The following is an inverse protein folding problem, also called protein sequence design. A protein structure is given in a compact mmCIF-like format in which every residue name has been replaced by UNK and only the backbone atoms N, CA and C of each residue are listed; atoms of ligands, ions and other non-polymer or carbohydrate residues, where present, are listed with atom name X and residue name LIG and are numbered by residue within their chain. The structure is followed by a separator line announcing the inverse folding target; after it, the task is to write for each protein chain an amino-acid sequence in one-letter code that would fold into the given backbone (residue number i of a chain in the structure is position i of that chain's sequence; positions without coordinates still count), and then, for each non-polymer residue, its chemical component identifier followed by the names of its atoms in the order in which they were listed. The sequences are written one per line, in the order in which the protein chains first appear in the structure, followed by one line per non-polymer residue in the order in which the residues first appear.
data_IF_473064951126
#
_entry.id   IF_473064951126
#
_cell.length_a   1.000
_cell.length_b   1.000
_cell.length_c   1.000
_cell.angle_alpha   90.00
_cell.angle_beta   90.00
_cell.angle_gamma   90.00
#
_symmetry.space_group_name_H-M   'P 1'
#
loop_
_entity.id
_entity.type
_entity.pdbx_description
1 polymer ?
#
# COMPACT_ATOMS: atom_id res chain seq x y z
N UNK A 1 -4.59 -35.55 38.52
CA UNK A 1 -4.12 -35.58 39.60
C UNK A 1 -3.55 -34.24 40.12
N UNK A 2 -4.12 -33.79 41.29
CA UNK A 2 -3.29 -32.54 41.87
C UNK A 2 -1.99 -32.78 42.48
N UNK A 3 -0.90 -32.34 42.64
CA UNK A 3 0.69 -32.11 43.27
C UNK A 3 0.48 -30.44 43.57
N UNK A 4 0.45 -30.06 44.62
CA UNK A 4 1.27 -28.76 45.13
C UNK A 4 2.31 -30.03 45.96
N UNK A 5 3.69 -29.30 46.00
CA UNK A 5 4.44 -29.37 46.70
C UNK A 5 5.67 -28.15 46.91
N UNK A 6 5.55 -27.23 47.87
CA UNK A 6 6.10 -26.47 49.29
C UNK A 6 7.36 -27.36 49.18
N UNK A 7 8.23 -26.14 49.31
CA UNK A 7 9.44 -26.13 50.04
C UNK A 7 10.58 -25.21 50.03
N UNK A 8 10.38 -23.95 51.05
CA UNK A 8 11.44 -23.42 51.66
C UNK A 8 12.01 -22.03 51.27
N UNK A 9 12.33 -20.94 52.37
CA UNK A 9 12.81 -19.97 51.63
C UNK A 9 14.61 -20.41 51.99
N UNK A 10 14.95 -19.06 52.29
CA UNK A 10 15.25 -18.23 53.05
C UNK A 10 16.02 -16.69 51.95
N UNK A 11 15.79 -15.38 53.09
CA UNK A 11 16.10 -13.94 53.04
C UNK A 11 17.43 -14.14 52.11
N UNK A 12 17.43 -13.40 50.40
CA UNK A 12 18.74 -12.40 50.76
C UNK A 12 17.81 -11.55 49.25
N UNK A 13 18.10 -10.33 50.25
CA UNK A 13 18.41 -9.02 49.58
C UNK A 13 19.13 -8.72 48.25
N UNK A 14 19.22 -8.79 47.23
CA UNK A 14 19.67 -8.39 45.95
C UNK A 14 18.55 -7.80 45.05
N UNK A 15 18.63 -6.41 44.55
CA UNK A 15 17.59 -5.20 43.93
C UNK A 15 17.89 -6.01 42.46
N UNK A 16 16.88 -5.15 41.82
CA UNK A 16 16.77 -5.39 40.26
C UNK A 16 17.23 -5.82 39.19
N UNK A 17 16.70 -7.08 38.68
CA UNK A 17 16.54 -7.85 37.57
C UNK A 17 14.92 -7.63 36.77
N UNK A 18 15.13 -5.87 36.27
CA UNK A 18 14.61 -5.28 35.18
C UNK A 18 15.30 -5.74 33.91
N UNK A 19 14.35 -6.98 33.54
CA UNK A 19 14.09 -7.56 32.22
C UNK A 19 13.64 -6.16 31.12
N UNK A 20 15.55 -5.28 31.13
CA UNK A 20 15.38 -4.71 29.87
C UNK A 20 15.53 -5.52 28.50
N UNK A 21 13.86 -5.01 28.11
CA UNK A 21 14.22 -5.54 26.57
C UNK A 21 14.58 -3.83 26.11
N UNK A 22 15.34 -4.21 25.07
CA UNK A 22 16.07 -2.98 24.60
C UNK A 22 14.94 -1.89 23.90
N UNK A 23 14.87 -0.73 24.48
CA UNK A 23 13.86 -0.39 22.90
C UNK A 23 14.76 -0.16 21.99
N UNK A 24 13.72 -0.62 21.04
CA UNK A 24 13.77 -0.58 19.67
C UNK A 24 13.60 0.86 18.87
N UNK A 25 15.18 1.48 18.95
CA UNK A 25 14.75 2.69 18.36
C UNK A 25 15.14 2.95 16.87
N UNK A 26 14.24 2.38 16.57
CA UNK A 26 13.50 2.94 14.97
C UNK A 26 13.09 3.79 14.93
N UNK A 27 13.52 5.20 14.75
CA UNK A 27 13.13 6.75 14.16
C UNK A 27 11.34 6.10 14.23
N UNK A 28 10.84 6.17 14.74
CA UNK A 28 8.98 6.20 14.41
C UNK A 28 9.21 7.50 14.40
N UNK A 29 9.29 7.93 12.82
CA UNK A 29 8.76 9.26 12.35
C UNK A 29 7.52 9.09 12.14
N UNK A 30 7.19 10.27 13.59
CA UNK A 30 6.18 10.00 14.39
C UNK A 30 5.03 10.91 13.07
N UNK A 31 3.84 10.00 12.55
CA UNK A 31 3.32 10.71 11.18
C UNK A 31 2.29 11.77 11.66
N UNK A 32 2.05 13.09 11.12
CA UNK A 32 1.87 13.90 11.19
C UNK A 32 0.25 13.86 10.58
N UNK A 33 -0.92 14.09 11.29
CA UNK A 33 -2.34 14.02 10.93
C UNK A 33 -2.85 15.56 10.55
N UNK A 34 -2.87 15.62 9.26
CA UNK A 34 -3.03 16.92 8.47
C UNK A 34 -4.54 16.92 7.68
N UNK A 35 -5.41 18.19 7.04
CA UNK A 35 -6.52 17.53 6.16
C UNK A 35 -6.55 17.16 5.02
N UNK A 36 -7.05 15.59 4.13
CA UNK A 36 -6.88 15.33 3.53
C UNK A 36 -6.40 15.76 1.98
N UNK A 37 -7.28 17.19 2.07
CA UNK A 37 -7.02 18.05 1.03
C UNK A 37 -5.33 18.65 0.82
N UNK A 38 -4.77 19.13 1.76
CA UNK A 38 -3.43 19.45 2.16
C UNK A 38 -2.70 17.73 2.12
N UNK A 39 -2.84 17.31 1.96
CA UNK A 39 -2.08 15.67 1.57
C UNK A 39 -0.71 15.80 0.69
N UNK A 40 0.54 16.06 0.88
CA UNK A 40 1.40 16.09 -0.61
C UNK A 40 1.51 14.98 -1.57
N UNK A 41 0.71 14.32 -1.78
CA UNK A 41 0.43 13.33 -2.50
C UNK A 41 -0.89 13.93 -3.82
N UNK A 42 -1.73 15.05 -3.13
CA UNK A 42 -3.18 15.33 -3.88
C UNK A 42 -2.12 17.08 -3.92
N UNK A 43 -1.18 17.81 -3.33
CA UNK A 43 -0.81 19.10 -3.35
C UNK A 43 -0.06 18.86 -4.83
N UNK A 44 0.39 18.47 -5.37
CA UNK A 44 1.19 17.98 -6.25
C UNK A 44 0.47 17.86 -8.25
N UNK A 45 -1.23 18.19 -7.94
CA UNK A 45 -1.94 17.92 -8.54
C UNK A 45 -2.42 20.00 -9.39
N UNK A 46 -1.87 20.73 -8.05
CA UNK A 46 -2.73 21.58 -8.34
C UNK A 46 -1.19 22.39 -9.30
N UNK A 47 -0.61 22.38 -9.97
CA UNK A 47 0.32 22.86 -10.17
C UNK A 47 0.14 22.68 -11.84
N UNK A 48 -0.85 21.66 -12.74
CA UNK A 48 -0.95 21.28 -13.76
C UNK A 48 -2.63 21.49 -14.25
N UNK A 49 -2.54 22.95 -14.46
CA UNK A 49 -4.06 23.48 -14.83
C UNK A 49 -3.83 23.48 -16.04
N UNK A 50 -4.44 22.06 -16.87
CA UNK A 50 -5.26 22.01 -18.11
C UNK A 50 -4.32 22.31 -19.05
N UNK A 51 -3.29 21.55 -19.66
CA UNK A 51 -3.55 21.52 -21.17
C UNK A 51 -4.09 19.81 -21.32
N UNK A 52 -5.30 20.04 -21.46
CA UNK A 52 -6.78 19.04 -21.81
C UNK A 52 -6.42 19.28 -23.60
N UNK A 53 -5.19 18.32 -24.03
CA UNK A 53 -5.61 17.82 -25.27
C UNK A 53 -6.79 16.93 -25.40
N UNK A 54 -7.66 16.45 -25.74
CA UNK A 54 -8.61 15.85 -25.70
C UNK A 54 -8.51 14.57 -26.82
N UNK A 55 -7.11 13.99 -25.55
CA UNK A 55 -6.92 12.63 -26.57
C UNK A 55 -8.33 12.10 -25.19
N UNK A 56 -8.71 11.39 -26.06
CA UNK A 56 -10.34 10.30 -25.83
C UNK A 56 -9.99 9.33 -24.59
N UNK A 57 -8.90 9.34 -24.03
CA UNK A 57 -8.47 8.89 -22.74
C UNK A 57 -10.00 8.64 -21.70
N UNK A 58 -9.88 7.43 -21.21
CA UNK A 58 -11.15 7.11 -20.10
C UNK A 58 -10.82 7.94 -19.36
N UNK A 59 -12.00 8.27 -18.60
CA UNK A 59 -11.58 8.35 -16.92
C UNK A 59 -10.80 7.47 -16.38
N UNK A 60 -9.46 8.08 -15.80
CA UNK A 60 -8.77 7.35 -14.96
C UNK A 60 -8.84 6.70 -13.59
N UNK A 61 -9.30 5.49 -13.18
CA UNK A 61 -9.29 5.51 -11.58
C UNK A 61 -8.36 5.15 -10.47
N UNK A 62 -7.46 5.98 -10.14
CA UNK A 62 -6.17 5.94 -9.86
C UNK A 62 -6.54 5.73 -8.49
N UNK A 63 -7.60 5.97 -7.39
CA UNK A 63 -7.43 5.73 -6.03
C UNK A 63 -8.53 4.61 -5.46
N UNK A 64 -8.26 3.68 -4.67
CA UNK A 64 -8.58 2.60 -3.96
C UNK A 64 -8.79 3.09 -2.40
N UNK A 65 -10.12 2.81 -1.67
CA UNK A 65 -10.40 2.96 -0.67
C UNK A 65 -10.61 1.28 0.20
N UNK A 66 -9.83 0.57 1.40
CA UNK A 66 -10.31 -0.46 1.59
C UNK A 66 -11.37 -0.48 2.57
N UNK A 67 -12.11 0.35 2.88
CA UNK A 67 -13.42 0.44 3.64
C UNK A 67 -13.30 0.59 4.97
N UNK A 68 -12.61 0.92 4.94
CA UNK A 68 -11.95 1.19 6.66
C UNK A 68 -11.37 2.03 6.71
N UNK A 69 -9.81 2.83 6.87
CA UNK A 69 -9.05 3.76 7.15
C UNK A 69 -7.84 4.07 6.33
N UNK A 70 -7.61 3.47 5.26
CA UNK A 70 -6.26 3.02 4.46
C UNK A 70 -7.32 3.23 3.24
N UNK A 71 -6.41 4.52 2.47
CA UNK A 71 -6.82 5.24 0.76
C UNK A 71 -5.63 4.83 0.40
N UNK A 72 -5.44 4.05 -0.91
CA UNK A 72 -4.09 3.81 -2.05
C UNK A 72 -4.53 4.71 -3.26
N UNK A 73 -3.43 5.35 -3.39
CA UNK A 73 -3.24 6.32 -4.34
C UNK A 73 -2.29 5.51 -5.58
N UNK A 74 -2.37 5.40 -6.63
CA UNK A 74 -1.22 5.12 -7.74
C UNK A 74 -0.69 6.43 -8.37
N UNK A 75 0.37 6.31 -7.91
CA UNK A 75 1.13 7.27 -8.69
C UNK A 75 1.93 7.11 -10.12
N UNK A 76 1.30 7.53 -11.15
CA UNK A 76 1.67 7.20 -12.73
C UNK A 76 3.42 7.45 -13.19
N UNK A 77 3.36 8.70 -12.02
CA UNK A 77 4.83 9.20 -12.80
C UNK A 77 5.71 7.96 -11.63
N UNK A 78 6.25 7.86 -11.14
CA UNK A 78 7.11 7.18 -9.99
C UNK A 78 6.71 5.74 -9.70
N UNK A 79 5.23 5.33 -10.59
CA UNK A 79 4.98 3.70 -10.84
C UNK A 79 5.00 3.21 -9.86
N UNK A 80 4.59 4.05 -8.54
CA UNK A 80 4.32 3.47 -7.22
C UNK A 80 2.74 3.57 -6.49
N UNK A 81 2.60 2.96 -5.22
CA UNK A 81 1.22 2.86 -4.77
C UNK A 81 1.39 3.30 -3.43
N UNK A 82 0.93 4.71 -3.39
CA UNK A 82 0.69 5.42 -1.85
C UNK A 82 -0.34 4.91 -1.20
N UNK A 83 -0.11 4.40 0.23
CA UNK A 83 -1.12 4.06 1.38
C UNK A 83 -0.84 5.40 2.07
N UNK A 84 -2.06 5.99 2.31
CA UNK A 84 -2.32 6.76 3.58
C UNK A 84 -3.24 6.27 4.34
N UNK A 85 -2.91 7.00 5.80
CA UNK A 85 -4.14 6.27 6.73
C UNK A 85 -4.69 7.59 6.44
N UNK A 86 -5.98 7.58 7.16
CA UNK A 86 -7.28 7.88 7.29
C UNK A 86 -8.03 7.75 8.78
N UNK A 87 -8.50 8.70 8.76
CA UNK A 87 -9.39 9.17 10.47
C UNK A 87 -10.66 10.16 10.15
N UNK A 88 -11.27 10.19 11.07
CA UNK A 88 -12.38 11.10 11.06
C UNK A 88 -11.76 12.36 12.27
N UNK A 89 -11.60 13.54 11.99
CA UNK A 89 -11.21 14.50 12.94
C UNK A 89 -12.66 15.07 13.94
N UNK A 90 -11.71 14.39 15.38
CA UNK A 90 -12.61 15.21 16.10
C UNK A 90 -12.50 16.30 16.96
N UNK A 91 -13.54 17.42 17.16
CA UNK A 91 -15.11 16.82 17.28
C UNK A 91 -15.68 17.18 16.25
N UNK A 92 -15.52 17.46 14.71
CA UNK A 92 -16.17 17.40 13.72
C UNK A 92 -15.78 15.96 12.80
N UNK A 93 -16.58 15.58 12.88
CA UNK A 93 -16.41 14.13 11.64
C UNK A 93 -16.51 14.31 10.73
N UNK A 94 -16.99 15.94 9.76
CA UNK A 94 -16.85 16.42 8.53
C UNK A 94 -15.83 16.78 8.26
N UNK A 95 -14.26 16.46 8.69
CA UNK A 95 -12.94 16.73 8.22
C UNK A 95 -12.37 15.17 8.55
N UNK A 96 -11.95 14.67 7.16
CA UNK A 96 -11.31 13.99 6.78
C UNK A 96 -9.36 14.26 7.15
N UNK A 97 -9.17 13.72 7.89
CA UNK A 97 -7.37 13.65 8.52
C UNK A 97 -6.79 12.69 7.87
N UNK A 98 -5.33 12.81 7.18
CA UNK A 98 -4.68 12.01 6.42
C UNK A 98 -3.05 12.10 7.51
N UNK A 99 -2.42 10.90 7.51
CA UNK A 99 -1.17 10.43 8.00
C UNK A 99 -0.11 11.02 6.95
N UNK A 100 0.93 11.96 6.87
CA UNK A 100 1.80 12.32 6.54
C UNK A 100 3.11 12.02 7.13
N UNK A 101 4.04 11.53 6.51
CA UNK A 101 4.27 11.17 4.92
C UNK A 101 3.27 9.57 4.97
N UNK A 102 3.04 9.26 3.28
CA UNK A 102 2.63 8.71 3.00
C UNK A 102 3.21 7.43 3.14
N UNK A 103 3.19 5.82 2.89
CA UNK A 103 3.45 4.76 3.20
C UNK A 103 3.78 4.37 1.86
N UNK A 104 5.18 4.59 0.96
CA UNK A 104 5.31 4.28 -0.32
C UNK A 104 5.30 1.96 -0.32
N UNK A 105 4.55 1.83 -1.43
CA UNK A 105 4.81 0.33 -1.58
C UNK A 105 5.09 0.04 -3.25
N UNK A 106 5.95 -0.08 -3.27
CA UNK A 106 6.55 -0.65 -4.91
C UNK A 106 7.10 -2.06 -5.27
N UNK A 107 6.16 -2.49 -6.36
CA UNK A 107 6.61 -3.79 -6.90
C UNK A 107 7.98 -3.96 -7.07
N UNK A 108 8.07 -5.06 -6.58
CA UNK A 108 9.62 -6.12 -6.98
C UNK A 108 9.91 -5.74 -8.11
N UNK A 109 9.03 -6.05 -9.29
CA UNK A 109 9.05 -6.32 -10.54
C UNK A 109 8.38 -4.61 -11.28
N UNK A 110 8.67 -4.07 -11.77
CA UNK A 110 8.01 -2.97 -12.50
C UNK A 110 6.79 -3.07 -13.50
N UNK A 111 6.21 -1.90 -13.02
CA UNK A 111 4.49 -2.38 -13.62
C UNK A 111 5.05 -1.69 -14.56
N UNK A 112 4.80 -2.53 -16.13
CA UNK A 112 5.48 -1.75 -17.77
C UNK A 112 4.31 -1.34 -18.85
N UNK A 113 2.72 -0.91 -17.66
CA UNK A 113 2.18 0.04 -18.84
C UNK A 113 1.56 0.71 -17.85
N UNK A 114 0.57 1.33 -18.34
CA UNK A 114 -0.11 2.35 -18.19
C UNK A 114 -1.25 2.03 -17.50
N UNK A 115 -1.32 2.17 -16.28
CA UNK A 115 -2.42 1.73 -15.12
C UNK A 115 -3.43 3.09 -15.56
N UNK A 116 -4.40 2.40 -15.81
CA UNK A 116 -6.10 3.67 -15.77
C UNK A 116 -7.01 3.21 -14.41
N UNK A 117 -6.71 1.51 -14.24
CA UNK A 117 -7.90 1.71 -12.88
C UNK A 117 -6.96 0.80 -11.88
N UNK A 118 -7.56 1.29 -10.46
CA UNK A 118 -6.80 0.45 -9.39
C UNK A 118 -7.93 -0.10 -8.18
N UNK A 119 -8.36 -1.14 -7.66
CA UNK A 119 -9.18 -1.99 -6.66
C UNK A 119 -8.09 -2.31 -5.81
N UNK A 120 -8.69 -2.82 -4.81
CA UNK A 120 -9.00 -3.61 -3.70
C UNK A 120 -9.18 -4.64 -3.59
N UNK A 121 -8.65 -6.11 -2.98
CA UNK A 121 -9.23 -7.11 -2.87
C UNK A 121 -10.19 -6.94 -1.47
N UNK A 122 -11.12 -7.40 -1.36
CA UNK A 122 -12.41 -7.53 0.21
C UNK A 122 -11.30 -7.91 1.32
N UNK A 123 -10.19 -8.16 1.50
CA UNK A 123 -10.00 -8.85 2.95
C UNK A 123 -8.46 -7.89 2.75
N UNK A 124 -8.52 -6.57 1.93
CA UNK A 124 -7.27 -5.66 1.58
C UNK A 124 -5.64 -5.80 1.70
N UNK A 125 -5.79 -6.76 1.18
CA UNK A 125 -4.49 -7.68 0.81
C UNK A 125 -3.55 -7.37 -0.36
N UNK A 126 -4.46 -7.15 -1.37
CA UNK A 126 -3.96 -7.48 -2.91
C UNK A 126 -4.71 -5.99 -3.40
N UNK A 127 -3.83 -5.68 -4.49
CA UNK A 127 -4.40 -4.44 -5.10
C UNK A 127 -4.55 -5.09 -6.82
N UNK A 128 -5.40 -4.44 -7.34
CA UNK A 128 -5.72 -5.28 -9.00
C UNK A 128 -4.88 -3.24 -9.58
N UNK A 129 -3.75 -3.78 -10.37
CA UNK A 129 -3.72 -2.50 -11.11
C UNK A 129 -4.26 -2.80 -12.93
N UNK A 130 -5.40 -2.08 -13.59
CA UNK A 130 -5.51 -2.56 -14.60
C UNK A 130 -5.44 -1.26 -15.79
N UNK A 131 -5.24 -1.96 -16.81
CA UNK A 131 -4.79 -0.85 -17.94
C UNK A 131 -5.21 -1.21 -19.38
N UNK A 132 -5.28 -0.17 -20.09
CA UNK A 132 -5.37 -1.04 -21.33
C UNK A 132 -4.70 -1.91 -22.03
N UNK A 133 -3.44 -2.26 -21.52
CA UNK A 133 -2.50 -3.42 -22.07
C UNK A 133 -2.09 -4.33 -21.33
N UNK A 134 -2.63 -4.01 -19.95
CA UNK A 134 -2.65 -5.55 -19.13
C UNK A 134 -3.58 -5.24 -17.59
N UNK A 135 -2.89 -6.25 -17.04
CA UNK A 135 -3.11 -6.54 -15.47
C UNK A 135 -2.25 -6.79 -14.63
N UNK A 136 -2.26 -6.39 -13.89
CA UNK A 136 -1.19 -6.91 -12.46
C UNK A 136 -1.68 -6.78 -11.13
N UNK A 137 -1.66 -7.75 -10.48
CA UNK A 137 -2.07 -8.41 -9.35
C UNK A 137 -0.88 -7.69 -8.37
N UNK A 138 -0.59 -6.92 -7.77
CA UNK A 138 0.37 -6.49 -6.20
C UNK A 138 0.15 -7.15 -4.76
N UNK A 139 0.42 -8.04 -4.62
CA UNK A 139 -0.08 -8.21 -2.64
C UNK A 139 0.81 -7.21 -1.93
N UNK A 140 0.13 -6.53 -0.96
CA UNK A 140 0.46 -5.42 -0.05
C UNK A 140 1.21 -6.34 1.23
N UNK A 141 1.90 -7.24 1.57
CA UNK A 141 2.93 -7.24 2.20
C UNK A 141 3.95 -7.20 1.16
N UNK A 142 4.64 -7.15 1.96
CA UNK A 142 6.25 -6.84 1.72
C UNK A 142 7.43 -7.40 2.34
N UNK A 143 8.96 -7.27 1.96
CA UNK A 143 10.02 -6.86 2.44
C UNK A 143 10.23 -5.05 2.58
N UNK A 144 10.22 -4.62 3.79
CA UNK A 144 10.65 -3.52 4.20
C UNK A 144 12.18 -3.13 3.61
N UNK A 145 11.75 -1.77 2.82
CA UNK A 145 13.59 -1.38 2.17
C UNK A 145 13.78 -0.86 2.96
N UNK A 146 15.45 -0.62 3.59
CA UNK A 146 16.00 0.10 4.47
C UNK A 146 16.65 1.16 3.86
N UNK A 147 16.75 1.53 2.56
CA UNK A 147 16.83 2.91 2.11
C UNK A 147 16.24 3.84 1.80
N UNK A 148 14.62 3.31 1.50
CA UNK A 148 14.02 4.19 1.32
C UNK A 148 12.59 4.41 1.97
N UNK A 149 12.41 4.10 2.62
CA UNK A 149 11.33 3.54 4.17
C UNK A 149 10.30 3.00 3.08
N UNK A 150 10.26 2.14 1.67
CA UNK A 150 9.40 1.55 0.90
C UNK A 150 9.53 0.32 1.19
N UNK A 151 7.79 -0.09 0.66
CA UNK A 151 7.66 -2.01 1.56
C UNK A 151 7.85 -2.57 0.13
N UNK A 152 8.48 -3.24 -0.15
CA UNK A 152 8.52 -4.22 -1.97
C UNK A 152 7.69 -5.42 -1.78
N UNK A 153 6.63 -5.18 -2.08
CA UNK A 153 5.36 -5.64 -3.02
C UNK A 153 5.09 -6.71 -3.65
N UNK A 154 5.68 -8.08 -3.63
CA UNK A 154 5.49 -9.55 -4.57
C UNK A 154 4.42 -9.26 -5.87
N UNK A 155 4.50 -9.05 -6.94
CA UNK A 155 3.21 -8.63 -7.85
C UNK A 155 3.58 -10.57 -8.55
N UNK A 156 1.95 -11.47 -8.45
CA UNK A 156 2.14 -12.70 -9.02
C UNK A 156 1.55 -12.93 -10.35
N UNK A 157 0.81 -11.93 -11.07
CA UNK A 157 -0.05 -12.11 -11.96
C UNK A 157 0.67 -10.80 -12.71
N UNK A 158 1.34 -10.69 -13.95
CA UNK A 158 1.46 -10.05 -15.23
C UNK A 158 0.71 -10.19 -16.59
N UNK A 159 -0.73 -10.08 -16.13
CA UNK A 159 -0.96 -10.25 -17.87
C UNK A 159 -0.68 -9.02 -18.66
N UNK A 160 -0.64 -9.20 -20.31
CA UNK A 160 -0.49 -8.50 -20.93
C UNK A 160 -0.93 -9.03 -22.29
N UNK A 161 -2.45 -8.05 -22.34
CA UNK A 161 -3.18 -8.09 -23.47
C UNK A 161 -2.61 -8.65 -24.85
N UNK A 162 -1.52 -7.98 -25.34
CA UNK A 162 -0.66 -8.50 -26.27
C UNK A 162 0.01 -9.89 -26.75
N UNK A 163 0.52 -10.15 -25.38
CA UNK A 163 0.87 -11.50 -24.96
C UNK A 163 -0.24 -13.28 -24.83
N UNK A 164 -1.02 -12.66 -24.46
CA UNK A 164 -3.06 -13.06 -24.52
C UNK A 164 -3.01 -13.27 -25.85
N UNK A 165 -3.73 -12.28 -27.16
CA UNK A 165 -4.48 -12.26 -27.99
C UNK A 165 -3.53 -13.39 -28.63
N UNK A 166 -2.02 -13.39 -28.88
CA UNK A 166 -1.19 -14.09 -29.44
C UNK A 166 -1.72 -15.57 -29.19
N UNK A 167 -1.41 -15.60 -28.38
CA UNK A 167 -1.69 -17.69 -27.89
C UNK A 167 -3.38 -17.74 -28.26
N UNK A 168 -4.01 -16.79 -27.79
CA UNK A 168 -5.38 -17.56 -28.39
C UNK A 168 -5.00 -17.72 -30.06
N UNK A 169 -4.50 -16.82 -30.82
CA UNK A 169 -4.69 -16.90 -32.50
C UNK A 169 -4.00 -18.22 -32.56
N UNK A 170 -3.13 -19.11 -31.64
CA UNK A 170 -2.36 -19.49 -32.47
C UNK A 170 -3.51 -21.20 -31.83
N UNK A 171 -4.41 -20.91 -30.47
CA UNK A 171 -5.03 -21.97 -30.32
C UNK A 171 -6.10 -21.87 -31.52
N UNK A 172 -6.63 -20.70 -31.48
CA UNK A 172 -7.59 -21.13 -33.12
C UNK A 172 -7.31 -21.68 -34.67
N UNK A 173 -6.21 -21.46 -34.76
CA UNK A 173 -5.32 -21.47 -35.91
C UNK A 173 -5.80 -22.92 -36.64
N UNK A 174 -5.94 -24.04 -35.82
CA UNK A 174 -5.59 -25.93 -36.43
C UNK A 174 -6.87 -25.87 -37.32
N UNK A 175 -8.15 -24.83 -37.91
CA UNK A 175 -9.51 -24.95 -38.51
C UNK A 175 -9.41 -24.30 -40.03
N UNK A 176 -8.12 -24.59 -40.72
CA UNK A 176 -7.81 -24.50 -41.86
C UNK A 176 -7.49 -25.00 -43.03
#
# INVERSE_FOLDING_TARGET
MRFTFDLEDPDSNIDDRQSVTPPSNTPKEEAEWIPLQNHPVFAAADGVAAQTTVSSKLPKNLLAWDGASRLYYWDSSRRCLHRISIRLGEPDSSFVLASSPSKVLQADVQVNFEVDKISINRNGSAIFLVGMEGLCIMYLYGRTSSKENAIICRPRYLLQWKKFCTHITHILAPFQ
#
